data_IF_790193407901
#
_entry.id   IF_790193407901
#
_cell.length_a   1.000
_cell.length_b   1.000
_cell.length_c   1.000
_cell.angle_alpha   90.00
_cell.angle_beta   90.00
_cell.angle_gamma   90.00
#
_symmetry.space_group_name_H-M   'P 1'
#
loop_
_entity.id
_entity.type
_entity.pdbx_description
1 polymer ?
#
# COMPACT_ATOMS: atom_id res chain seq x y z
N UNK A 1 17.76 0.99 -12.72
CA UNK A 1 16.71 0.30 -12.55
C UNK A 1 16.49 -0.94 -13.52
N UNK A 2 16.56 -2.06 -12.82
CA UNK A 2 16.11 -3.76 -13.88
C UNK A 2 14.91 -4.08 -13.83
N UNK A 3 13.80 -4.36 -14.74
CA UNK A 3 12.31 -5.55 -14.39
C UNK A 3 12.43 -6.45 -15.08
N UNK A 4 11.86 -7.29 -14.28
CA UNK A 4 11.30 -8.47 -14.89
C UNK A 4 9.65 -8.67 -15.73
N UNK A 5 9.97 -8.81 -17.01
CA UNK A 5 8.76 -9.17 -17.69
C UNK A 5 8.06 -9.89 -17.54
N UNK A 6 6.86 -9.86 -17.12
CA UNK A 6 5.63 -11.37 -17.16
C UNK A 6 4.61 -11.43 -18.15
N UNK A 7 5.14 -12.25 -19.28
CA UNK A 7 3.80 -11.99 -20.03
C UNK A 7 2.44 -12.81 -19.48
N UNK A 8 1.77 -12.68 -19.14
CA UNK A 8 0.38 -13.04 -17.80
C UNK A 8 -0.80 -11.76 -18.30
N UNK A 9 -1.74 -12.32 -18.30
CA UNK A 9 -3.11 -11.55 -17.98
C UNK A 9 -3.40 -11.07 -16.54
N UNK A 10 -2.80 -9.71 -16.70
CA UNK A 10 -2.45 -8.91 -15.63
C UNK A 10 -3.49 -7.23 -15.39
N UNK A 11 -4.47 -7.40 -14.42
CA UNK A 11 -5.00 -5.82 -14.33
C UNK A 11 -3.98 -4.76 -13.94
N UNK A 12 -2.63 -5.05 -13.94
CA UNK A 12 -1.53 -4.43 -13.74
C UNK A 12 -0.77 -4.09 -14.73
N UNK A 13 -0.17 -3.07 -15.37
CA UNK A 13 0.89 -2.91 -16.48
C UNK A 13 2.24 -2.94 -15.66
N UNK A 14 2.35 -2.02 -14.92
CA UNK A 14 3.51 -2.50 -13.92
C UNK A 14 3.33 -2.51 -12.28
N UNK A 15 4.44 -3.38 -11.77
CA UNK A 15 4.26 -3.28 -9.85
C UNK A 15 5.72 -2.85 -9.33
N UNK A 16 5.79 -1.71 -9.30
CA UNK A 16 6.84 -1.02 -8.12
C UNK A 16 6.49 -1.20 -6.79
N UNK A 17 7.56 -2.12 -6.45
CA UNK A 17 7.80 -2.37 -5.01
C UNK A 17 8.71 -1.19 -4.64
N UNK A 18 8.80 -1.14 -3.08
CA UNK A 18 9.40 -0.18 -1.99
C UNK A 18 10.91 -0.15 -2.79
N UNK A 19 11.72 -1.21 -2.92
CA UNK A 19 13.28 -0.96 -3.72
C UNK A 19 13.16 0.28 -4.76
N UNK A 20 12.02 -0.07 -5.71
CA UNK A 20 12.07 0.51 -7.03
C UNK A 20 11.16 2.54 -6.31
N UNK A 21 11.22 2.57 -5.66
CA UNK A 21 10.26 3.78 -5.45
C UNK A 21 11.28 4.31 -4.46
N UNK A 22 11.87 3.71 -3.68
CA UNK A 22 13.24 4.64 -2.70
C UNK A 22 14.32 4.73 -3.76
N UNK A 23 14.71 4.08 -4.84
CA UNK A 23 15.59 4.19 -5.82
C UNK A 23 15.14 5.26 -7.06
N UNK A 24 14.24 5.83 -7.07
CA UNK A 24 13.33 7.11 -7.97
C UNK A 24 13.12 8.43 -6.76
N UNK A 25 13.42 7.87 -5.29
CA UNK A 25 13.09 9.07 -4.30
C UNK A 25 11.39 9.59 -4.47
N UNK A 26 10.97 8.73 -4.96
CA UNK A 26 9.12 8.93 -5.13
C UNK A 26 8.19 8.82 -4.09
N UNK A 27 7.78 10.00 -4.24
CA UNK A 27 6.68 10.35 -3.22
C UNK A 27 5.12 10.04 -3.68
N UNK A 28 4.57 8.77 -3.04
CA UNK A 28 3.40 8.43 -3.58
C UNK A 28 1.96 9.00 -2.50
N UNK A 29 1.19 9.52 -3.17
CA UNK A 29 0.19 10.02 -2.14
C UNK A 29 -1.45 8.95 -2.51
N UNK A 30 -1.48 8.18 -1.61
CA UNK A 30 -2.82 7.34 -2.19
C UNK A 30 -4.17 8.10 -2.40
N UNK A 31 -4.31 9.02 -1.26
CA UNK A 31 -5.85 10.06 -1.33
C UNK A 31 -5.44 10.52 -2.59
N UNK A 32 -4.67 11.09 -3.54
CA UNK A 32 -4.46 12.11 -4.45
C UNK A 32 -4.23 11.34 -6.00
N UNK A 33 -3.79 9.51 -5.58
CA UNK A 33 -3.85 8.84 -6.99
C UNK A 33 -2.33 9.81 -6.78
N UNK A 34 -1.48 9.87 -6.88
CA UNK A 34 -0.58 11.18 -7.37
C UNK A 34 1.05 10.34 -6.37
N UNK A 35 1.50 10.19 -7.55
CA UNK A 35 3.41 9.67 -7.26
C UNK A 35 4.03 11.14 -7.75
N UNK A 36 5.10 11.41 -7.18
CA UNK A 36 6.06 12.41 -8.00
C UNK A 36 7.81 11.94 -7.78
N UNK A 37 7.94 12.39 -8.27
CA UNK A 37 9.51 11.53 -8.55
C UNK A 37 11.00 13.12 -8.83
N UNK A 38 11.73 12.97 -8.24
CA UNK A 38 13.32 13.95 -9.08
C UNK A 38 12.65 13.27 -10.78
N UNK A 39 13.09 14.61 -11.46
CA UNK A 39 13.69 14.41 -12.73
C UNK A 39 14.81 15.38 -13.59
N UNK A 40 15.42 15.51 -14.36
CA UNK A 40 16.49 16.41 -14.94
C UNK A 40 15.90 17.81 -14.92
N UNK A 41 14.48 17.43 -14.99
CA UNK A 41 13.74 19.06 -15.53
C UNK A 41 13.25 19.77 -14.31
N UNK A 42 13.61 19.04 -13.07
CA UNK A 42 12.46 19.38 -11.78
C UNK A 42 11.58 17.87 -11.04
N UNK A 43 10.56 18.20 -10.83
CA UNK A 43 9.23 17.12 -10.25
C UNK A 43 8.48 16.31 -11.25
N UNK A 44 8.78 14.95 -11.61
CA UNK A 44 8.00 14.10 -12.36
C UNK A 44 6.27 13.79 -11.91
N UNK A 45 5.94 14.07 -12.42
CA UNK A 45 4.25 13.72 -11.69
C UNK A 45 3.38 12.06 -12.23
N UNK A 46 2.89 11.16 -11.69
CA UNK A 46 2.41 10.39 -12.45
C UNK A 46 1.32 10.30 -12.00
N UNK A 47 -0.08 10.64 -11.89
CA UNK A 47 -1.37 10.53 -12.06
C UNK A 47 -2.26 9.46 -12.42
N UNK A 48 -2.83 9.08 -11.26
CA UNK A 48 -4.26 7.70 -11.32
C UNK A 48 -5.22 9.19 -11.34
N UNK A 49 -6.31 7.94 -12.32
CA UNK A 49 -7.85 8.33 -12.45
C UNK A 49 -8.65 8.01 -11.18
N UNK A 50 -9.00 9.33 -10.51
CA UNK A 50 -10.05 8.97 -9.28
C UNK A 50 -11.58 8.61 -9.88
N UNK A 51 -11.89 9.03 -11.07
CA UNK A 51 -13.08 8.04 -11.40
C UNK A 51 -13.30 6.90 -11.57
N UNK A 52 -11.84 6.09 -12.21
CA UNK A 52 -11.70 5.11 -12.89
C UNK A 52 -11.83 4.01 -11.19
N UNK A 53 -10.56 4.84 -10.23
CA UNK A 53 -10.11 4.03 -9.09
C UNK A 53 -11.58 3.88 -7.97
N UNK A 54 -12.42 4.89 -8.41
CA UNK A 54 -13.87 5.17 -7.28
C UNK A 54 -14.81 3.96 -7.72
N UNK A 55 -14.77 3.83 -9.39
CA UNK A 55 -15.32 2.91 -9.98
C UNK A 55 -15.03 1.63 -9.58
N UNK A 56 -13.86 1.07 -9.55
CA UNK A 56 -13.31 -0.16 -10.08
C UNK A 56 -13.53 -0.59 -7.90
N UNK A 57 -13.67 0.49 -7.17
CA UNK A 57 -14.23 0.36 -5.61
C UNK A 57 -15.18 -0.29 -5.71
N UNK A 58 -16.53 0.32 -6.47
CA UNK A 58 -17.32 -0.17 -6.05
C UNK A 58 -17.67 -1.09 -7.16
N UNK A 59 -17.45 -1.15 -8.10
CA UNK A 59 -17.67 -3.05 -8.91
C UNK A 59 -16.42 -4.11 -7.76
N UNK A 60 -15.53 -4.27 -7.43
CA UNK A 60 -15.13 -4.98 -6.43
C UNK A 60 -15.96 -4.96 -4.95
N UNK A 61 -16.41 -3.82 -4.23
CA UNK A 61 -17.66 -4.73 -3.32
C UNK A 61 -18.72 -4.85 -3.62
N UNK A 62 -19.68 -4.47 -4.90
CA UNK A 62 -20.70 -5.37 -5.49
C UNK A 62 -20.54 -6.92 -5.83
N UNK A 63 -19.17 -7.05 -6.04
CA UNK A 63 -18.92 -8.14 -6.80
C UNK A 63 -18.34 -8.89 -6.02
N UNK A 64 -18.13 -9.07 -4.70
CA UNK A 64 -17.96 -10.19 -3.04
C UNK A 64 -18.56 -11.28 -3.35
N UNK A 65 -19.45 -11.69 -4.66
CA UNK A 65 -19.89 -13.12 -4.89
C UNK A 65 -19.04 -13.87 -6.61
N UNK A 66 -18.61 -13.29 -6.87
CA UNK A 66 -18.12 -13.76 -8.08
C UNK A 66 -16.76 -14.07 -7.90
N UNK A 67 -15.87 -15.55 -7.42
CA UNK A 67 -14.39 -15.57 -7.69
C UNK A 67 -13.95 -15.21 -8.67
N UNK A 68 -13.66 -14.49 -9.26
CA UNK A 68 -12.30 -13.99 -9.90
C UNK A 68 -10.79 -13.32 -9.81
N UNK A 69 -10.54 -14.29 -8.88
CA UNK A 69 -9.43 -14.10 -8.07
C UNK A 69 -8.45 -14.07 -9.89
N UNK A 70 -7.84 -13.49 -10.11
CA UNK A 70 -6.66 -13.50 -11.31
C UNK A 70 -5.56 -14.25 -10.40
N UNK A 71 -4.80 -15.23 -10.99
CA UNK A 71 -3.59 -15.90 -10.20
C UNK A 71 -3.03 -15.09 -10.70
N UNK A 72 -2.12 -14.49 -9.80
CA UNK A 72 -1.06 -13.89 -10.16
C UNK A 72 -0.08 -15.02 -9.96
N UNK A 73 0.31 -16.05 -11.14
CA UNK A 73 1.13 -17.11 -10.60
C UNK A 73 2.66 -16.77 -10.38
N UNK A 74 3.00 -17.28 -8.96
CA UNK A 74 3.56 -17.41 -7.91
C UNK A 74 3.57 -15.58 -6.50
N UNK A 75 2.29 -15.27 -6.59
CA UNK A 75 1.85 -14.73 -5.01
C UNK A 75 0.91 -15.70 -4.68
N UNK A 76 1.68 -16.04 -3.71
CA UNK A 76 0.59 -16.68 -2.21
C UNK A 76 -0.11 -15.92 -1.86
N UNK A 77 -1.16 -15.48 -2.39
CA UNK A 77 -2.28 -14.61 -1.42
C UNK A 77 -2.31 -15.06 -0.05
N UNK A 78 -1.86 -14.64 0.67
CA UNK A 78 -2.70 -14.74 2.20
C UNK A 78 -4.05 -14.65 2.01
N UNK A 79 -4.42 -15.80 2.47
CA UNK A 79 -5.78 -16.10 2.63
C UNK A 79 -5.95 -15.08 3.95
N UNK A 80 -7.89 -14.99 3.85
CA UNK A 80 -8.38 -14.36 4.88
C UNK A 80 -7.66 -14.63 6.13
N UNK A 81 -6.55 -14.92 6.64
CA UNK A 81 -6.11 -15.03 8.22
C UNK A 81 -6.04 -13.92 8.49
N UNK A 82 -6.67 -13.22 9.24
CA UNK A 82 -6.76 -12.32 9.99
C UNK A 82 -5.53 -12.05 10.81
N UNK A 83 -4.75 -11.06 10.25
CA UNK A 83 -3.61 -10.87 10.85
C UNK A 83 -3.33 -11.13 12.12
N UNK A 84 -3.06 -11.92 12.99
CA UNK A 84 -2.60 -11.93 13.96
C UNK A 84 -1.43 -10.98 14.52
N UNK A 85 -1.94 -9.92 15.24
CA UNK A 85 -1.41 -8.98 15.59
C UNK A 85 0.10 -9.43 16.50
N UNK A 86 1.16 -9.03 15.40
CA UNK A 86 2.39 -9.32 16.18
C UNK A 86 2.19 -8.82 17.63
N UNK A 87 2.36 -9.20 18.64
CA UNK A 87 2.63 -8.92 20.22
C UNK A 87 4.15 -8.09 19.89
N UNK A 88 4.17 -6.71 20.89
CA UNK A 88 5.46 -6.97 20.89
C UNK A 88 6.23 -7.18 21.92
N UNK A 89 7.59 -7.99 20.80
CA UNK A 89 8.55 -9.05 21.60
C UNK A 89 9.10 -8.08 22.94
N UNK A 90 9.24 -6.93 23.01
CA UNK A 90 10.21 -6.18 24.24
C UNK A 90 9.06 -5.40 25.04
N UNK A 91 9.27 -5.15 26.38
CA UNK A 91 8.30 -4.21 27.02
C UNK A 91 8.01 -2.71 26.40
N UNK A 92 7.11 -2.38 26.51
CA UNK A 92 6.25 -1.16 26.02
C UNK A 92 6.19 -0.48 27.22
N UNK A 93 6.15 0.90 26.91
CA UNK A 93 6.30 1.92 27.84
C UNK A 93 4.52 2.94 27.20
N UNK A 94 4.04 3.09 28.29
CA UNK A 94 2.88 3.80 27.96
C UNK A 94 2.65 4.91 28.22
N UNK A 95 2.92 6.31 26.92
CA UNK A 95 3.29 7.03 27.34
C UNK A 95 1.66 8.24 26.35
N UNK A 96 1.14 9.15 27.48
CA UNK A 96 -0.07 9.43 27.46
C UNK A 96 0.52 10.55 26.03
N UNK A 97 -1.05 10.93 25.01
CA UNK A 97 -0.46 11.66 24.16
C UNK A 97 -0.88 13.29 24.59
N UNK A 98 -1.29 13.30 25.75
CA UNK A 98 -1.52 14.58 26.40
C UNK A 98 -1.18 15.13 27.82
N UNK A 99 -0.78 16.10 27.97
CA UNK A 99 -0.64 16.30 29.67
C UNK A 99 -1.78 16.22 30.23
N UNK A 100 -1.79 15.40 31.26
CA UNK A 100 -3.29 15.11 31.72
C UNK A 100 -4.00 14.81 31.25
N UNK A 101 -4.02 14.02 30.53
CA UNK A 101 -5.50 13.08 29.70
C UNK A 101 -4.81 11.67 29.29
N UNK A 102 -5.35 10.99 30.63
CA UNK A 102 -4.80 9.03 30.88
C UNK A 102 -5.81 8.00 29.75
N UNK A 103 -6.54 8.75 28.87
CA UNK A 103 -7.42 7.60 28.59
C UNK A 103 -6.61 7.51 27.14
N UNK A 104 -5.80 8.49 26.74
CA UNK A 104 -5.34 8.46 25.45
C UNK A 104 -3.77 8.05 25.07
N UNK A 105 -2.98 6.82 25.10
CA UNK A 105 -1.56 6.29 25.39
C UNK A 105 -1.16 5.55 23.85
N UNK A 106 0.06 6.06 23.90
CA UNK A 106 1.00 5.27 23.01
C UNK A 106 1.70 4.21 23.23
N UNK A 107 1.77 3.23 22.87
CA UNK A 107 2.64 2.02 23.31
C UNK A 107 4.43 2.73 22.70
N UNK A 108 5.65 2.89 23.40
CA UNK A 108 6.51 2.67 23.06
C UNK A 108 7.60 1.61 23.57
N UNK A 109 8.02 0.84 21.86
CA UNK A 109 8.92 -0.11 22.99
C UNK A 109 10.12 0.50 23.05
N UNK A 110 11.33 -0.57 24.13
CA UNK A 110 12.57 -0.07 24.86
C UNK A 110 13.61 0.21 23.79
#
# INVERSE_FOLDING_TARGET
MTFMVVDTPSPYNAIIGRPGLNLMEAIVSTRYLLMKFPTRFGVGEARGDQQVARQCYKTAILEKGKDKVLPIANVELRGDVEPERPQPVEDVIQVPLAEGDTEIVFQVGS
#
